data_IF_918679981852
#
_entry.id   IF_918679981852
#
_cell.length_a   1.000
_cell.length_b   1.000
_cell.length_c   1.000
_cell.angle_alpha   90.00
_cell.angle_beta   90.00
_cell.angle_gamma   90.00
#
_symmetry.space_group_name_H-M   'P 1'
#
loop_
_entity.id
_entity.type
_entity.pdbx_description
1 polymer ?
#
# COMPACT_ATOMS: atom_id res chain seq x y z
N UNK A 1 31.64 8.08 -22.46
CA UNK A 1 31.17 6.60 -22.90
C UNK A 1 30.76 6.08 -21.57
N UNK A 2 31.76 5.64 -20.64
CA UNK A 2 31.60 4.93 -19.07
C UNK A 2 30.68 5.50 -18.43
N UNK A 3 30.72 6.89 -18.40
CA UNK A 3 29.65 7.14 -17.39
C UNK A 3 28.45 6.96 -17.31
N UNK A 4 28.41 7.06 -18.59
CA UNK A 4 26.76 6.13 -19.11
C UNK A 4 26.62 4.74 -18.36
N UNK A 5 27.50 3.89 -18.97
CA UNK A 5 27.85 2.47 -18.63
C UNK A 5 27.44 2.34 -17.27
N UNK A 6 28.53 3.03 -16.62
CA UNK A 6 27.99 2.88 -15.04
C UNK A 6 26.57 3.12 -14.18
N UNK A 7 26.25 4.25 -14.71
CA UNK A 7 24.47 4.52 -14.54
C UNK A 7 23.58 3.76 -14.76
N UNK A 8 24.06 2.55 -16.43
CA UNK A 8 23.30 1.80 -16.34
C UNK A 8 23.23 0.34 -15.57
N UNK A 9 24.40 0.13 -15.31
CA UNK A 9 24.79 -1.22 -14.33
C UNK A 9 23.99 -0.71 -12.80
N UNK A 10 24.46 0.56 -12.51
CA UNK A 10 23.73 0.46 -11.21
C UNK A 10 22.05 0.71 -11.06
N UNK A 11 21.65 1.34 -12.23
CA UNK A 11 20.31 0.56 -11.98
C UNK A 11 19.70 -0.57 -12.56
N UNK A 12 20.34 -1.25 -13.40
CA UNK A 12 20.65 -2.74 -13.41
C UNK A 12 20.53 -3.54 -12.12
N UNK A 13 21.43 -3.13 -11.60
CA UNK A 13 21.52 -3.86 -9.90
C UNK A 13 20.00 -3.99 -9.23
N UNK A 14 19.87 -2.55 -9.39
CA UNK A 14 18.63 -1.85 -8.29
C UNK A 14 17.20 -2.85 -9.17
N UNK A 15 17.40 -2.74 -10.30
CA UNK A 15 16.06 -3.85 -10.88
C UNK A 15 16.32 -5.55 -10.65
N UNK A 16 17.68 -5.92 -10.48
CA UNK A 16 17.93 -7.21 -10.50
C UNK A 16 17.57 -7.74 -8.92
N UNK A 17 17.28 -6.76 -8.33
CA UNK A 17 17.01 -7.11 -6.33
C UNK A 17 15.64 -6.80 -6.33
N UNK A 18 14.19 -6.60 -7.13
CA UNK A 18 13.38 -7.09 -6.97
C UNK A 18 12.87 -7.78 -6.51
N UNK A 19 13.00 -8.54 -5.42
CA UNK A 19 12.15 -9.51 -5.12
C UNK A 19 10.87 -9.56 -5.12
N UNK A 20 10.68 -11.10 -5.68
CA UNK A 20 8.79 -11.33 -5.59
C UNK A 20 8.26 -11.24 -4.42
N UNK A 21 7.75 -10.25 -3.99
CA UNK A 21 6.91 -10.36 -2.85
C UNK A 21 5.98 -11.28 -3.10
N UNK A 22 6.09 -12.35 -2.13
CA UNK A 22 5.04 -13.83 -2.39
C UNK A 22 4.10 -12.86 -1.31
N UNK A 23 2.93 -12.87 -1.08
CA UNK A 23 1.76 -12.73 -0.45
C UNK A 23 1.62 -13.92 -0.20
N UNK A 24 1.69 -14.14 1.17
CA UNK A 24 1.87 -14.82 2.43
C UNK A 24 -0.07 -15.40 2.63
N UNK A 25 -0.31 -16.29 2.62
CA UNK A 25 -1.52 -16.75 2.80
C UNK A 25 -1.77 -16.52 4.21
N UNK A 26 -2.67 -15.21 4.66
CA UNK A 26 -3.12 -14.21 5.25
C UNK A 26 -4.15 -15.52 6.28
N UNK A 27 -3.66 -15.41 7.87
CA UNK A 27 -4.44 -16.16 8.60
C UNK A 27 -5.72 -15.96 8.65
N UNK A 28 -6.33 -16.61 8.44
CA UNK A 28 -7.66 -17.05 8.16
C UNK A 28 -8.99 -17.80 9.10
N UNK A 29 -9.94 -17.16 9.99
CA UNK A 29 -10.75 -17.51 10.99
C UNK A 29 -12.17 -17.73 10.18
N UNK A 30 -12.76 -19.17 10.73
CA UNK A 30 -14.05 -19.15 9.85
C UNK A 30 -14.26 -18.89 8.62
N UNK A 31 -12.82 -18.67 7.96
CA UNK A 31 -12.72 -18.58 6.42
C UNK A 31 -12.80 -16.58 5.77
N UNK A 32 -12.58 -16.00 6.93
CA UNK A 32 -12.83 -14.86 7.19
C UNK A 32 -10.91 -14.31 7.09
N UNK A 33 -10.61 -13.52 6.02
CA UNK A 33 -9.15 -13.02 6.28
C UNK A 33 -9.40 -11.31 6.22
N UNK A 34 -8.57 -10.77 7.30
CA UNK A 34 -8.35 -9.32 7.15
C UNK A 34 -6.97 -9.00 6.92
N UNK A 35 -6.75 -7.85 5.77
CA UNK A 35 -6.10 -7.06 5.46
C UNK A 35 -6.22 -5.90 6.39
N UNK A 36 -5.02 -5.03 6.19
CA UNK A 36 -4.28 -4.11 6.53
C UNK A 36 -4.32 -2.62 4.95
N UNK A 37 -4.33 -1.39 5.22
CA UNK A 37 -3.24 -0.71 4.46
C UNK A 37 -3.15 0.73 5.05
N UNK A 38 -1.73 1.02 4.96
CA UNK A 38 -1.36 2.46 5.59
C UNK A 38 -1.41 3.31 4.61
N UNK A 39 -1.39 4.63 4.68
CA UNK A 39 -0.65 5.66 3.75
C UNK A 39 -0.70 7.09 4.53
N UNK A 40 0.62 7.52 3.82
CA UNK A 40 1.04 8.79 4.11
C UNK A 40 0.80 9.87 3.28
N UNK A 41 0.30 11.44 3.63
CA UNK A 41 -0.19 11.98 2.87
C UNK A 41 0.17 13.49 3.00
N UNK A 42 0.21 14.24 2.10
CA UNK A 42 0.73 15.87 2.94
C UNK A 42 -0.87 16.91 2.88
N UNK A 43 -1.92 16.54 2.17
CA UNK A 43 -2.95 17.16 2.63
C UNK A 43 -4.30 15.91 2.24
N UNK A 44 -4.70 15.20 2.96
CA UNK A 44 -6.17 14.23 2.78
C UNK A 44 -7.41 15.27 2.28
N UNK A 45 -7.45 14.98 0.91
CA UNK A 45 -9.00 15.71 0.64
C UNK A 45 -9.73 14.70 0.20
N UNK A 46 -11.08 15.06 0.81
CA UNK A 46 -12.26 14.81 0.25
C UNK A 46 -13.59 14.66 0.29
N UNK A 47 -13.47 14.66 -1.56
CA UNK A 47 -14.41 15.53 -2.58
C UNK A 47 -13.68 16.46 -2.77
N UNK A 48 -12.44 17.31 -3.14
CA UNK A 48 -11.71 18.12 -2.61
C UNK A 48 -12.27 19.39 -1.93
N UNK A 49 -12.43 18.66 -0.62
CA UNK A 49 -12.36 19.32 0.43
C UNK A 49 -11.19 19.17 1.54
N UNK A 50 -10.66 19.53 2.29
CA UNK A 50 -9.31 19.00 2.87
C UNK A 50 -9.65 19.19 4.35
N UNK A 51 -9.51 17.46 5.00
CA UNK A 51 -10.13 16.98 5.69
C UNK A 51 -9.03 16.79 6.78
N UNK A 52 -7.49 17.15 6.67
CA UNK A 52 -6.37 17.65 7.52
C UNK A 52 -6.08 18.92 7.83
N UNK A 53 -6.89 20.05 7.23
CA UNK A 53 -6.35 21.52 7.29
C UNK A 53 -5.36 21.62 6.22
N UNK A 54 -5.22 21.05 5.27
CA UNK A 54 -3.60 21.39 4.76
C UNK A 54 -2.56 20.89 5.25
N UNK A 55 -2.57 19.95 6.70
CA UNK A 55 -1.61 19.02 7.19
C UNK A 55 -1.46 17.96 6.20
N UNK A 56 -0.15 17.39 7.25
CA UNK A 56 0.06 15.99 6.56
C UNK A 56 -0.90 14.78 7.60
N UNK A 57 -1.48 13.73 6.83
CA UNK A 57 -2.27 13.08 7.47
C UNK A 57 -1.65 11.43 7.12
N UNK A 58 -1.99 10.78 8.45
CA UNK A 58 -1.85 9.20 7.87
C UNK A 58 -3.36 8.72 7.75
N UNK A 59 -3.63 7.87 6.52
CA UNK A 59 -4.87 7.28 6.06
C UNK A 59 -4.39 5.91 6.60
N UNK A 60 -5.06 5.22 7.04
CA UNK A 60 -5.29 3.55 7.10
C UNK A 60 -7.17 2.99 6.83
N UNK A 61 -6.88 1.96 6.49
CA UNK A 61 -7.72 0.71 6.02
C UNK A 61 -7.74 -0.68 6.85
N UNK A 62 -9.20 -1.02 6.51
CA UNK A 62 -9.20 -2.65 6.91
C UNK A 62 -10.09 -3.46 6.47
N UNK A 63 -9.64 -4.44 5.23
CA UNK A 63 -10.40 -5.46 4.87
C UNK A 63 -10.53 -6.53 5.29
N UNK A 64 -11.78 -7.31 5.67
CA UNK A 64 -12.35 -8.60 6.36
C UNK A 64 -13.19 -9.19 4.69
N UNK A 65 -11.99 -9.84 4.49
CA UNK A 65 -12.86 -11.20 3.60
C UNK A 65 -13.08 -12.64 3.86
N UNK A 66 -14.52 -13.01 3.22
CA UNK A 66 -14.63 -14.17 3.72
C UNK A 66 -15.20 -15.07 2.03
N UNK A 67 -14.56 -16.22 2.70
CA UNK A 67 -14.03 -16.91 1.59
C UNK A 67 -15.52 -17.16 0.44
N UNK A 68 -16.61 -17.11 1.03
CA UNK A 68 -17.48 -16.61 -0.29
C UNK A 68 -17.40 -15.72 -1.06
N UNK A 69 -16.60 -14.30 -0.80
CA UNK A 69 -16.68 -13.46 -2.00
C UNK A 69 -17.28 -12.81 -1.25
N UNK A 70 -18.54 -12.79 -0.21
CA UNK A 70 -18.35 -10.78 0.75
C UNK A 70 -17.25 -10.33 1.37
N UNK A 71 -17.03 -9.24 1.52
CA UNK A 71 -16.29 -8.71 2.22
C UNK A 71 -16.83 -7.06 2.54
N UNK A 72 -16.23 -6.79 3.63
CA UNK A 72 -16.60 -5.11 4.36
C UNK A 72 -15.69 -4.88 4.77
N UNK A 73 -15.42 -3.13 4.15
CA UNK A 73 -14.00 -2.58 4.43
C UNK A 73 -14.35 -1.52 5.19
N UNK A 74 -13.69 -1.26 5.88
CA UNK A 74 -13.09 0.11 6.88
C UNK A 74 -12.13 0.88 6.40
N UNK A 75 -12.43 2.20 6.49
CA UNK A 75 -11.41 3.08 5.63
C UNK A 75 -11.90 4.81 6.80
N UNK A 76 -10.22 5.32 6.82
CA UNK A 76 -10.47 6.41 7.35
C UNK A 76 -8.97 7.38 7.12
N UNK A 77 -8.88 8.42 8.22
CA UNK A 77 -7.84 9.03 8.35
C UNK A 77 -7.75 9.34 10.02
N UNK A 78 -6.42 9.47 10.43
CA UNK A 78 -6.54 9.82 11.76
C UNK A 78 -6.21 11.46 12.14
#
# INVERSE_FOLDING_TARGET
MMKFALKAVTLGIFAAGSTMAMAEDAPSFYGITATGSVAATTDYRFRGVTQSSNNPAIQGGFTFSHKSGAYVALWGQA
#
